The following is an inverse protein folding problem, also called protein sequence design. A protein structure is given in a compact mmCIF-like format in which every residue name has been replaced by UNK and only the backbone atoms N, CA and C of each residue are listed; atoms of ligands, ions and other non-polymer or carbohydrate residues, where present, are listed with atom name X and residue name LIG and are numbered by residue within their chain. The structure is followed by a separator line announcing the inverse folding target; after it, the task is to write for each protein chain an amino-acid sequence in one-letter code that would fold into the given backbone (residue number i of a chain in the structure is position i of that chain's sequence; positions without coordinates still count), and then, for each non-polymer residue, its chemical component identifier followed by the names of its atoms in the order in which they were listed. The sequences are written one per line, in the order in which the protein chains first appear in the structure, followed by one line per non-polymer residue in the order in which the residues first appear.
data_IF_001724878705
#
_entry.id   IF_001724878705
#
_cell.length_a   1.000
_cell.length_b   1.000
_cell.length_c   1.000
_cell.angle_alpha   90.00
_cell.angle_beta   90.00
_cell.angle_gamma   90.00
#
_symmetry.space_group_name_H-M   'P 1'
#
loop_
_entity.id
_entity.type
_entity.pdbx_description
1 polymer ?
#
# COMPACT_ATOMS: atom_id res chain seq x y z
N UNK A 1 21.81 2.73 -1.00
CA UNK A 1 21.52 1.86 -1.88
C UNK A 1 20.24 1.43 -2.33
N UNK A 2 18.68 1.43 -1.20
CA UNK A 2 17.85 1.35 -1.31
C UNK A 2 17.31 1.77 -2.41
N UNK A 3 17.62 3.10 -2.79
CA UNK A 3 16.93 3.89 -3.54
C UNK A 3 17.04 3.74 -5.46
N UNK A 4 18.00 2.59 -5.89
CA UNK A 4 18.49 2.40 -6.91
C UNK A 4 17.94 1.17 -7.47
N UNK A 5 17.43 0.42 -6.76
CA UNK A 5 16.67 -1.04 -6.94
C UNK A 5 15.04 -0.39 -6.90
N UNK A 6 14.27 0.41 -6.18
CA UNK A 6 12.93 0.64 -6.28
C UNK A 6 12.90 1.16 -7.71
N UNK A 7 13.83 1.81 -8.44
CA UNK A 7 13.62 2.76 -9.45
C UNK A 7 13.30 1.99 -10.70
N UNK A 8 14.36 0.86 -10.27
CA UNK A 8 14.59 -0.44 -11.57
C UNK A 8 13.47 -1.08 -11.96
N UNK A 9 12.38 -1.24 -10.24
CA UNK A 9 10.99 -1.93 -10.64
C UNK A 9 10.08 -0.99 -11.19
N UNK A 10 10.33 0.64 -10.86
CA UNK A 10 9.85 1.61 -11.87
C UNK A 10 8.38 1.95 -10.62
N UNK A 11 8.75 1.99 -9.56
CA UNK A 11 7.95 2.62 -8.11
C UNK A 11 8.36 3.92 -8.17
N UNK A 12 7.52 4.84 -8.50
CA UNK A 12 7.45 5.88 -7.93
C UNK A 12 6.94 6.21 -7.11
N UNK A 13 7.33 7.11 -6.21
CA UNK A 13 6.98 7.99 -4.90
C UNK A 13 5.51 7.97 -5.07
N UNK A 14 4.96 7.77 -3.83
CA UNK A 14 3.46 8.15 -3.42
C UNK A 14 2.39 6.76 -4.31
N UNK A 15 2.72 5.96 -5.49
CA UNK A 15 2.09 5.37 -6.19
C UNK A 15 1.46 4.68 -5.44
N UNK A 16 1.62 3.80 -4.22
CA UNK A 16 0.46 3.30 -3.66
C UNK A 16 -0.88 4.22 -2.90
N UNK A 17 -0.13 5.18 -2.18
CA UNK A 17 -1.09 6.61 -1.95
C UNK A 17 -1.93 7.27 -3.03
N UNK A 18 -1.31 7.07 -4.01
CA UNK A 18 -2.27 7.65 -5.32
C UNK A 18 -3.01 6.67 -6.00
N UNK A 19 -2.63 5.26 -5.71
CA UNK A 19 -3.44 4.58 -6.13
C UNK A 19 -4.90 4.03 -4.76
N UNK A 20 -4.70 4.34 -3.57
CA UNK A 20 -5.99 4.10 -2.65
C UNK A 20 -6.51 5.76 -2.29
N UNK A 21 -5.88 6.77 -3.32
CA UNK A 21 -6.56 8.13 -2.71
C UNK A 21 -6.27 8.72 -1.77
N UNK A 22 -4.89 8.34 -1.40
CA UNK A 22 -4.52 9.33 0.14
C UNK A 22 -3.20 10.02 -0.39
N UNK A 23 -3.55 10.88 0.18
CA UNK A 23 -2.44 11.98 0.34
C UNK A 23 -1.25 11.32 0.43
N UNK A 24 0.01 12.31 -0.55
CA UNK A 24 1.30 11.44 0.01
C UNK A 24 1.92 11.67 0.77
N UNK A 25 1.70 13.03 1.81
CA UNK A 25 2.16 13.16 2.94
C UNK A 25 1.48 12.30 4.25
N UNK A 26 0.90 11.51 3.81
CA UNK A 26 0.06 11.13 4.66
C UNK A 26 0.37 9.43 5.16
N UNK A 27 0.53 9.19 6.18
CA UNK A 27 0.63 8.09 6.75
C UNK A 27 -0.25 6.80 6.28
N UNK A 28 -0.12 5.58 5.21
CA UNK A 28 -0.82 4.57 5.00
C UNK A 28 -1.16 3.92 6.26
N UNK A 29 -2.41 3.66 7.00
CA UNK A 29 -2.88 2.82 8.01
C UNK A 29 -2.47 1.62 7.95
N UNK A 30 -1.82 0.59 9.01
CA UNK A 30 -1.26 -0.24 8.80
C UNK A 30 -2.28 -1.15 8.74
N UNK A 31 -3.42 -0.90 9.45
CA UNK A 31 -5.19 -1.80 8.91
C UNK A 31 -5.26 -1.77 8.06
N UNK A 32 -5.61 -0.85 7.01
CA UNK A 32 -5.79 -0.62 5.51
C UNK A 32 -4.88 -1.44 4.71
N UNK A 33 -3.58 -2.04 5.11
CA UNK A 33 -2.74 -2.57 4.39
C UNK A 33 -2.53 -3.70 4.52
N UNK A 34 -3.37 -4.95 5.85
CA UNK A 34 -3.55 -5.78 6.44
C UNK A 34 -4.64 -5.78 5.48
N UNK A 35 -5.58 -5.38 5.41
CA UNK A 35 -7.30 -5.70 4.93
C UNK A 35 -6.99 -5.82 3.20
N UNK A 36 -6.05 -5.11 2.66
CA UNK A 36 -5.62 -5.63 0.91
C UNK A 36 -5.04 -6.60 0.92
N UNK A 37 -3.75 -7.16 2.12
CA UNK A 37 -2.70 -8.26 2.20
C UNK A 37 -3.84 -9.52 2.33
N UNK A 38 -5.15 -9.73 3.20
CA UNK A 38 -6.16 -10.04 3.62
C UNK A 38 -7.04 -10.81 2.33
N UNK A 39 -7.83 -9.67 1.44
CA UNK A 39 -8.42 -9.87 0.61
C UNK A 39 -7.81 -10.90 -0.64
N UNK A 40 -9.03 -11.29 -1.32
CA UNK A 40 -8.38 -12.28 -2.65
C UNK A 40 -8.13 -11.31 -3.72
N UNK A 41 -7.29 -12.05 -4.91
CA UNK A 41 -7.43 -11.01 -6.19
C UNK A 41 -8.40 -10.86 -6.88
N UNK A 42 -9.04 -9.41 -7.56
CA UNK A 42 -10.24 -9.40 -7.87
C UNK A 42 -11.66 -8.91 -6.94
N UNK A 43 -10.87 -9.04 -5.49
CA UNK A 43 -12.16 -8.73 -4.46
C UNK A 43 -12.02 -7.38 -4.89
N UNK A 44 -13.67 -6.91 -3.60
CA UNK A 44 -13.89 -5.23 -3.93
C UNK A 44 -13.75 -5.57 -2.07
N UNK A 45 -12.79 -4.89 -1.81
CA UNK A 45 -12.99 -4.79 -0.13
C UNK A 45 -13.34 -2.96 0.18
N UNK A 46 -14.24 -2.86 1.29
CA UNK A 46 -14.28 -1.85 1.74
C UNK A 46 -13.56 -1.41 2.69
N UNK A 47 -12.90 0.03 2.82
CA UNK A 47 -12.16 0.57 3.41
C UNK A 47 -12.27 0.62 4.99
N UNK A 48 -11.73 -0.38 5.78
CA UNK A 48 -11.96 -0.10 7.34
C UNK A 48 -11.53 0.93 7.90
N UNK A 49 -11.17 2.20 6.84
CA UNK A 49 -9.86 3.30 7.78
C UNK A 49 -11.03 4.65 6.82
N UNK A 50 -10.99 5.29 7.70
CA UNK A 50 -11.23 6.99 7.15
C UNK A 50 -10.87 7.76 5.80
N UNK A 51 -9.37 7.12 5.93
CA UNK A 51 -8.21 7.79 4.86
C UNK A 51 -8.31 6.82 3.92
N UNK A 52 -8.43 7.79 2.67
CA UNK A 52 -8.45 7.37 1.30
C UNK A 52 -9.45 7.28 0.81
N UNK A 53 -9.79 5.78 -0.30
CA UNK A 53 -10.75 5.64 -1.10
C UNK A 53 -11.82 4.76 0.08
N UNK A 54 -13.25 4.64 0.06
CA UNK A 54 -14.08 4.09 0.58
C UNK A 54 -14.14 2.27 0.25
N UNK A 55 -14.19 2.57 -1.06
CA UNK A 55 -13.65 0.76 -1.89
C UNK A 55 -13.52 0.89 -2.68
N UNK A 56 -12.34 -0.35 -3.45
CA UNK A 56 -11.32 -0.35 -3.92
C UNK A 56 -11.28 -2.00 -4.62
N UNK A 57 -11.15 -2.30 -5.94
CA UNK A 57 -10.88 -3.70 -6.26
C UNK A 57 -9.67 -3.81 -5.86
N UNK A 58 -8.90 -5.02 -5.29
CA UNK A 58 -7.61 -5.54 -4.88
C UNK A 58 -7.41 -6.18 -6.71
N UNK A 59 -6.31 -5.55 -7.16
CA UNK A 59 -5.74 -5.55 -7.94
C UNK A 59 -3.81 -6.72 -7.81
N UNK A 60 -3.33 -7.54 -8.50
CA UNK A 60 -2.06 -8.01 -8.12
C UNK A 60 -1.22 -6.62 -8.06
N UNK A 61 -1.51 -5.97 -8.63
CA UNK A 61 -0.01 -4.63 -8.30
C UNK A 61 -0.83 -4.14 -6.92
N UNK A 62 -1.96 -3.92 -6.67
CA UNK A 62 -2.20 -2.77 -5.12
C UNK A 62 -1.44 -4.48 -3.92
N UNK A 63 -2.01 -5.46 -4.20
CA UNK A 63 -1.83 -6.56 -3.37
C UNK A 63 -0.16 -6.48 -3.35
N UNK A 64 0.41 -6.40 -3.93
CA UNK A 64 2.42 -6.58 -4.18
C UNK A 64 2.77 -5.16 -3.51
N UNK A 65 2.30 -4.21 -3.53
CA UNK A 65 2.29 -2.66 -3.10
C UNK A 65 2.65 -2.60 -1.73
N UNK A 66 1.30 -3.67 -1.63
CA UNK A 66 0.36 -3.24 -0.02
C UNK A 66 1.82 -4.09 0.53
N UNK A 67 2.01 -5.02 0.38
CA UNK A 67 3.23 -6.12 0.84
C UNK A 67 4.25 -5.69 1.34
N UNK A 68 4.96 -4.66 0.40
CA UNK A 68 5.72 -4.31 0.12
C UNK A 68 6.14 -3.07 0.95
N UNK A 69 4.89 -2.03 1.27
CA UNK A 69 4.89 -1.39 2.41
C UNK A 69 4.76 -1.92 3.77
N UNK A 70 3.84 -3.05 4.32
CA UNK A 70 4.09 -3.73 5.12
C UNK A 70 5.45 -4.08 6.07
N UNK A 71 6.22 -4.51 5.17
CA UNK A 71 7.62 -5.03 5.15
C UNK A 71 8.60 -3.88 5.65
N UNK A 72 8.34 -2.78 4.74
CA UNK A 72 8.97 -1.40 4.85
C UNK A 72 8.90 -0.75 6.07
N UNK A 73 7.24 -0.80 6.60
CA UNK A 73 6.92 -0.29 7.76
C UNK A 73 7.54 -1.12 9.38
N UNK A 74 7.56 -2.47 9.01
CA UNK A 74 7.53 -3.21 9.87
C UNK A 74 9.38 -3.29 10.45
N UNK A 75 10.52 -3.20 9.53
CA UNK A 75 11.35 -2.79 9.69
C UNK A 75 11.92 -1.70 10.14
N UNK A 76 11.19 -0.47 9.91
CA UNK A 76 11.41 0.91 9.94
C UNK A 76 11.57 0.98 12.02
N UNK A 77 10.52 0.23 12.04
CA UNK A 77 9.83 -0.11 13.59
C UNK A 77 10.56 -0.63 14.66
N UNK A 78 11.62 -1.55 13.90
CA UNK A 78 12.88 -2.38 15.18
C UNK A 78 13.77 -1.83 14.86
N UNK A 79 14.17 -0.70 14.00
CA UNK A 79 15.28 0.04 14.51
C UNK A 79 14.80 1.60 15.23
#
# INVERSE_FOLDING_TARGET
MAKRWMQKVGLKHGALSRQLGIRISDDIPMKLLNAIRSAKIGETVSNPTKVGKRTFKVTRLLKRRAVLAITLKKTHHKR
#
